data_IF_866983831000
#
_entry.id   IF_866983831000
#
_cell.length_a   1.000
_cell.length_b   1.000
_cell.length_c   1.000
_cell.angle_alpha   90.00
_cell.angle_beta   90.00
_cell.angle_gamma   90.00
#
_symmetry.space_group_name_H-M   'P 1'
#
loop_
_entity.id
_entity.type
_entity.pdbx_description
1 polymer ?
#
# COMPACT_ATOMS: atom_id res chain seq x y z
N UNK A 1 -4.88 3.64 -13.20
CA UNK A 1 -5.14 4.26 -11.97
C UNK A 1 -4.58 5.68 -12.17
N UNK A 2 -5.80 6.44 -11.83
CA UNK A 2 -5.30 7.69 -11.71
C UNK A 2 -5.33 8.45 -10.24
N UNK A 3 -4.52 9.27 -10.50
CA UNK A 3 -3.96 9.69 -9.21
C UNK A 3 -4.89 10.06 -7.78
N UNK A 4 -6.11 9.91 -8.04
CA UNK A 4 -7.17 9.69 -7.13
C UNK A 4 -7.22 8.64 -6.18
N UNK A 5 -6.58 7.70 -7.16
CA UNK A 5 -7.32 6.21 -6.66
C UNK A 5 -5.83 6.17 -5.55
N UNK A 6 -4.69 6.32 -5.93
CA UNK A 6 -3.75 6.36 -4.80
C UNK A 6 -3.71 7.18 -3.26
N UNK A 7 -4.52 8.30 -3.67
CA UNK A 7 -4.84 9.08 -2.33
C UNK A 7 -5.83 8.72 -1.46
N UNK A 8 -6.76 7.52 -2.46
CA UNK A 8 -7.70 7.27 -1.47
C UNK A 8 -7.30 5.74 -0.87
N UNK A 9 -6.07 4.67 -1.28
CA UNK A 9 -5.73 4.01 -0.93
C UNK A 9 -4.85 4.50 0.19
N UNK A 10 -3.89 5.51 0.07
CA UNK A 10 -3.37 6.28 1.45
C UNK A 10 -4.62 6.60 2.80
N UNK A 11 -5.68 7.57 2.06
CA UNK A 11 -6.48 7.93 3.23
C UNK A 11 -7.36 6.42 4.13
N UNK A 12 -7.55 5.03 3.43
CA UNK A 12 -8.05 4.20 3.87
C UNK A 12 -7.22 3.75 4.97
N UNK A 13 -5.81 3.61 4.64
CA UNK A 13 -4.85 2.96 5.47
C UNK A 13 -4.87 4.10 7.08
N UNK A 14 -4.67 5.23 6.59
CA UNK A 14 -4.99 6.42 7.72
C UNK A 14 -6.13 5.86 8.46
N UNK A 15 -7.75 6.18 7.94
CA UNK A 15 -8.67 5.73 8.32
C UNK A 15 -8.33 4.36 9.24
N UNK A 16 -7.77 3.39 9.00
CA UNK A 16 -7.68 1.77 9.52
C UNK A 16 -6.56 2.15 10.50
N UNK A 17 -5.71 2.48 10.72
CA UNK A 17 -4.36 2.92 11.42
C UNK A 17 -5.30 4.44 12.79
N UNK A 18 -6.22 4.91 12.65
CA UNK A 18 -6.65 6.06 13.37
C UNK A 18 -7.90 5.86 13.93
N UNK A 19 -8.70 4.92 13.52
CA UNK A 19 -9.98 3.43 13.96
C UNK A 19 -9.42 2.73 14.67
N UNK A 20 -8.12 2.22 14.62
CA UNK A 20 -7.53 1.13 15.79
C UNK A 20 -7.23 1.49 17.02
N UNK A 21 -8.22 1.07 18.04
CA UNK A 21 -8.10 1.44 19.58
C UNK A 21 -6.55 1.19 19.87
N UNK A 22 -5.95 2.47 21.07
CA UNK A 22 -5.20 2.43 21.79
C UNK A 22 -4.75 0.52 22.50
N UNK A 23 -4.02 0.13 21.94
CA UNK A 23 -3.68 -1.53 22.77
C UNK A 23 -3.91 -2.26 21.59
N UNK A 24 -4.86 -2.30 20.43
CA UNK A 24 -5.24 -2.87 19.52
C UNK A 24 -3.74 -3.48 18.64
N UNK A 25 -3.24 -4.71 18.60
CA UNK A 25 -1.99 -5.46 18.23
C UNK A 25 -2.55 -5.23 16.76
N UNK A 26 -1.60 -4.81 15.50
CA UNK A 26 -2.27 -5.10 13.89
C UNK A 26 -1.73 -6.47 14.24
N UNK A 27 -3.05 -7.52 14.00
CA UNK A 27 -2.73 -9.29 13.40
C UNK A 27 -1.85 -9.70 12.57
N UNK A 28 -1.20 -10.63 12.33
CA UNK A 28 -0.37 -11.03 11.19
C UNK A 28 -1.37 -10.89 9.67
N UNK A 29 -2.54 -11.21 9.59
CA UNK A 29 -3.65 -11.39 9.06
C UNK A 29 -3.55 -9.53 7.92
N UNK A 30 -3.80 -8.54 8.96
CA UNK A 30 -3.79 -7.20 8.57
C UNK A 30 -2.27 -6.79 8.36
N UNK A 31 -1.39 -7.33 8.51
CA UNK A 31 0.00 -7.15 8.20
C UNK A 31 0.04 -7.95 6.82
N UNK A 32 -0.39 -8.76 6.92
CA UNK A 32 -0.64 -8.97 5.49
C UNK A 32 -0.99 -8.25 4.24
N UNK A 33 -2.27 -8.30 4.91
CA UNK A 33 -3.21 -7.32 4.09
C UNK A 33 -2.57 -6.00 3.46
N UNK A 34 -2.25 -5.38 4.86
CA UNK A 34 -1.76 -4.07 4.43
C UNK A 34 -0.19 -3.91 3.51
N UNK A 35 0.44 -4.64 3.45
CA UNK A 35 1.65 -5.13 2.98
C UNK A 35 1.20 -5.55 1.76
N UNK A 36 0.33 -6.48 1.15
CA UNK A 36 -0.22 -6.66 -0.28
C UNK A 36 -0.40 -5.62 -1.10
N UNK A 37 -1.72 -4.36 -0.07
CA UNK A 37 -2.61 -3.45 -0.70
C UNK A 37 -1.42 -2.23 -0.77
N UNK A 38 0.13 -1.97 0.21
CA UNK A 38 0.81 -0.79 -0.60
C UNK A 38 1.81 -1.91 -1.50
N UNK A 39 2.12 -3.59 -1.44
CA UNK A 39 2.96 -3.18 -2.96
C UNK A 39 2.14 -3.29 -4.42
N UNK A 40 1.03 -3.27 -4.30
CA UNK A 40 0.13 -2.52 -5.79
C UNK A 40 0.32 -1.30 -5.69
N UNK A 41 -0.24 -0.64 -4.44
CA UNK A 41 0.16 0.56 -5.39
C UNK A 41 1.35 1.12 -5.70
N UNK A 42 2.28 0.31 -5.08
CA UNK A 42 3.62 1.29 -5.49
C UNK A 42 3.67 0.12 -7.04
N UNK A 43 3.29 -0.77 -7.21
CA UNK A 43 3.76 -1.52 -8.90
C UNK A 43 2.97 -0.80 -9.73
N UNK A 44 1.66 0.01 -9.39
CA UNK A 44 1.24 0.85 -9.81
C UNK A 44 1.82 2.36 -10.18
N UNK A 45 2.17 2.69 -9.10
CA UNK A 45 2.95 4.37 -9.00
C UNK A 45 5.01 3.97 -9.87
N UNK A 46 4.88 2.24 -9.92
CA UNK A 46 6.14 2.42 -10.69
C UNK A 46 5.58 2.18 -12.22
N UNK A 47 4.57 1.69 -13.00
CA UNK A 47 4.04 1.49 -14.14
C UNK A 47 3.93 3.01 -14.47
N UNK A 48 2.75 3.51 -13.91
CA UNK A 48 2.58 5.27 -14.01
C UNK A 48 3.79 6.42 -14.55
N UNK A 49 5.29 6.10 -13.78
CA UNK A 49 6.28 6.92 -13.74
C UNK A 49 7.14 6.53 -14.57
N UNK A 50 6.81 5.31 -15.45
CA UNK A 50 7.94 4.60 -16.41
C UNK A 50 9.29 3.40 -15.87
N UNK A 51 8.43 3.49 -14.19
CA UNK A 51 10.03 2.67 -13.58
C UNK A 51 9.85 1.32 -14.35
N UNK A 52 10.28 1.28 -15.12
CA UNK A 52 10.97 -0.23 -15.85
C UNK A 52 11.89 -0.73 -15.19
N UNK A 53 11.66 -2.11 -14.14
CA UNK A 53 12.21 -2.89 -13.09
C UNK A 53 13.17 -3.67 -14.41
N UNK A 54 13.97 -3.14 -14.54
CA UNK A 54 14.99 -3.48 -14.88
C UNK A 54 16.24 -3.42 -13.79
N UNK A 55 16.90 -4.80 -13.63
CA UNK A 55 17.47 -5.10 -13.00
C UNK A 55 17.33 -5.55 -10.92
N UNK A 56 16.87 -6.90 -11.15
CA UNK A 56 17.45 -7.95 -10.44
C UNK A 56 16.82 -9.17 -10.35
N UNK A 57 17.46 -9.96 -11.41
CA UNK A 57 18.12 -11.48 -10.75
C UNK A 57 18.90 -11.86 -11.93
N UNK A 58 19.97 -11.20 -11.53
CA UNK A 58 21.50 -12.06 -12.10
C UNK A 58 22.42 -12.48 -11.03
#
# INVERSE_FOLDING_TARGET
MKKLEIKKIIGDLEIMVAAAEPGVVLTEEMSVTCCVTLQQAIAELKRLNGYSRDERDS
#
